data_IF_179607930243
#
_entry.id   IF_179607930243
#
_cell.length_a   1.000
_cell.length_b   1.000
_cell.length_c   1.000
_cell.angle_alpha   90.00
_cell.angle_beta   90.00
_cell.angle_gamma   90.00
#
_symmetry.space_group_name_H-M   'P 1'
#
loop_
_entity.id
_entity.type
_entity.pdbx_description
1 polymer ?
#
# COMPACT_ATOMS: atom_id res chain seq x y z
N UNK A 1 -21.02 1.85 24.65
CA UNK A 1 -20.15 2.64 23.74
C UNK A 1 -18.94 2.53 23.73
N UNK A 2 -18.11 1.47 24.20
CA UNK A 2 -16.74 1.46 24.63
C UNK A 2 -15.92 0.73 23.49
N UNK A 3 -16.95 0.48 21.91
CA UNK A 3 -16.36 -0.52 20.94
C UNK A 3 -15.51 0.48 20.06
N UNK A 4 -15.59 1.73 19.95
CA UNK A 4 -14.82 2.15 19.27
C UNK A 4 -14.04 2.90 19.27
N UNK A 5 -13.00 2.77 20.41
CA UNK A 5 -11.79 3.66 21.12
C UNK A 5 -10.96 2.11 20.66
N UNK A 6 -10.10 3.06 19.08
CA UNK A 6 -8.82 2.13 19.00
C UNK A 6 -8.18 1.52 20.46
N UNK A 7 -7.52 0.26 20.77
CA UNK A 7 -6.28 -0.07 21.91
C UNK A 7 -5.28 0.82 20.84
N UNK A 8 -5.00 1.41 22.00
CA UNK A 8 -3.78 1.71 22.39
C UNK A 8 -2.98 1.51 23.69
N UNK A 9 -1.61 1.84 23.41
CA UNK A 9 -0.97 1.64 24.58
C UNK A 9 -0.89 2.69 25.92
N UNK A 10 -0.23 2.11 26.74
CA UNK A 10 -0.14 3.34 27.85
C UNK A 10 -0.08 5.19 27.79
N UNK A 11 0.76 5.26 26.61
CA UNK A 11 0.89 6.56 26.48
C UNK A 11 -0.30 7.03 24.93
N UNK A 12 -1.50 6.77 25.12
CA UNK A 12 -2.12 6.51 24.09
C UNK A 12 -2.12 6.61 22.23
N UNK A 13 -0.88 5.67 22.13
CA UNK A 13 -0.07 5.32 20.72
C UNK A 13 -0.79 4.24 20.24
N UNK A 14 -0.94 3.87 18.75
CA UNK A 14 -1.58 2.73 18.21
C UNK A 14 -0.67 1.63 18.32
N UNK A 15 -0.93 0.84 18.49
CA UNK A 15 0.55 -0.48 18.73
C UNK A 15 0.63 -0.61 16.51
N UNK A 16 2.01 -0.75 16.35
CA UNK A 16 2.52 -0.78 15.31
C UNK A 16 3.03 -2.39 15.26
N UNK A 17 2.92 -3.24 14.32
CA UNK A 17 3.09 -4.20 13.61
C UNK A 17 4.00 -4.41 12.57
N UNK A 18 5.26 -5.01 13.38
CA UNK A 18 6.70 -4.90 12.16
C UNK A 18 6.46 -6.18 11.78
N UNK A 19 7.26 -6.65 10.45
CA UNK A 19 7.84 -8.04 10.28
C UNK A 19 7.07 -8.60 9.53
N UNK A 20 5.54 -8.31 8.94
CA UNK A 20 4.85 -8.99 8.79
C UNK A 20 5.30 -10.53 7.98
N UNK A 21 6.24 -9.82 6.56
CA UNK A 21 6.65 -10.29 5.75
C UNK A 21 8.03 -10.83 5.84
N UNK A 22 9.04 -10.87 6.80
CA UNK A 22 10.14 -10.95 7.29
C UNK A 22 10.46 -12.78 7.21
N UNK A 23 9.55 -13.39 7.16
CA UNK A 23 9.32 -15.00 7.21
C UNK A 23 8.69 -15.51 6.17
N UNK A 24 9.20 -16.64 5.20
CA UNK A 24 8.33 -17.31 4.30
C UNK A 24 7.54 -18.25 4.98
N UNK A 25 7.80 -18.51 6.12
CA UNK A 25 7.03 -19.60 6.74
C UNK A 25 6.15 -19.24 7.22
N UNK A 26 5.56 -18.03 7.95
CA UNK A 26 4.98 -16.96 8.42
C UNK A 26 3.92 -16.48 7.35
N UNK A 27 4.34 -16.21 6.08
CA UNK A 27 3.74 -15.51 4.86
C UNK A 27 3.00 -16.53 4.27
N UNK A 28 3.69 -17.52 4.40
CA UNK A 28 2.86 -19.15 3.43
C UNK A 28 1.89 -19.54 4.43
N UNK A 29 2.14 -19.69 5.57
CA UNK A 29 0.79 -19.80 6.58
C UNK A 29 -0.35 -19.34 6.81
N UNK A 30 -0.23 -17.79 6.73
CA UNK A 30 -1.15 -16.70 6.59
C UNK A 30 -1.94 -16.96 5.15
N UNK A 31 -1.12 -17.28 4.22
CA UNK A 31 -1.72 -17.57 2.37
C UNK A 31 -2.43 -18.45 2.76
N UNK A 32 -2.38 -19.62 3.56
CA UNK A 32 -2.71 -20.93 3.66
C UNK A 32 -1.97 -21.64 2.26
N UNK A 33 -0.72 -21.53 2.01
CA UNK A 33 0.15 -21.90 0.72
C UNK A 33 0.64 -23.22 1.09
N UNK A 34 0.06 -24.56 0.36
CA UNK A 34 0.96 -25.63 0.30
C UNK A 34 2.26 -25.33 -0.38
N UNK A 35 2.69 -25.36 -1.20
CA UNK A 35 3.63 -24.94 -2.01
C UNK A 35 4.68 -23.28 -1.83
N UNK A 36 5.85 -23.22 -1.93
CA UNK A 36 6.88 -22.11 -1.97
C UNK A 36 6.15 -21.15 -2.69
N UNK A 37 6.29 -19.68 -2.46
CA UNK A 37 6.36 -18.87 -3.48
C UNK A 37 7.32 -18.38 -3.75
N UNK A 38 8.19 -18.84 -4.96
CA UNK A 38 9.29 -18.60 -5.71
C UNK A 38 8.92 -18.67 -6.84
N UNK A 39 10.45 -18.26 -8.10
CA UNK A 39 10.30 -18.05 -9.35
C UNK A 39 10.04 -19.71 -9.89
N UNK A 40 9.79 -20.47 -9.46
CA UNK A 40 9.32 -21.77 -10.28
C UNK A 40 7.89 -22.06 -9.61
N UNK A 41 7.41 -21.30 -8.84
CA UNK A 41 6.11 -21.93 -8.96
C UNK A 41 5.16 -20.66 -8.63
N UNK A 42 5.78 -19.53 -8.84
CA UNK A 42 4.52 -18.23 -9.05
C UNK A 42 3.83 -18.39 -9.91
N UNK A 43 4.14 -18.84 -11.16
CA UNK A 43 2.97 -18.80 -11.95
C UNK A 43 2.11 -19.81 -12.02
N UNK A 44 2.20 -20.83 -11.00
CA UNK A 44 1.33 -21.97 -10.84
C UNK A 44 0.17 -21.37 -9.83
N UNK A 45 1.18 -20.30 -9.28
CA UNK A 45 0.50 -19.77 -7.46
C UNK A 45 -0.75 -18.79 -8.25
N UNK A 46 -0.53 -18.08 -9.11
CA UNK A 46 -1.46 -17.32 -9.86
C UNK A 46 -2.07 -16.92 -11.22
N UNK A 47 -1.59 -18.45 -11.79
CA UNK A 47 -2.14 -18.28 -13.13
C UNK A 47 -3.88 -18.03 -13.39
N UNK A 48 -4.52 -18.64 -12.32
CA UNK A 48 -5.70 -18.38 -12.48
C UNK A 48 -6.37 -16.47 -12.14
N UNK A 49 -7.11 -16.57 -12.85
CA UNK A 49 -7.71 -14.72 -13.28
C UNK A 49 -8.60 -14.76 -11.56
N UNK A 50 -9.05 -14.34 -10.90
CA UNK A 50 -9.90 -13.63 -10.14
C UNK A 50 -10.53 -12.35 -9.66
N UNK A 51 -11.47 -11.46 -10.62
CA UNK A 51 -11.73 -10.15 -10.62
C UNK A 51 -11.77 -9.90 -9.05
N UNK A 52 -10.68 -8.70 -8.68
CA UNK A 52 -12.05 -7.63 -7.80
C UNK A 52 -13.36 -7.66 -7.86
N UNK A 53 -13.91 -7.53 -6.57
CA UNK A 53 -15.57 -7.39 -6.41
C UNK A 53 -16.04 -5.66 -5.61
N UNK A 54 -16.50 -5.18 -5.91
CA UNK A 54 -17.05 -4.08 -5.74
C UNK A 54 -18.25 -4.43 -5.21
N UNK A 55 -18.05 -3.62 -3.59
CA UNK A 55 -19.09 -4.06 -2.88
C UNK A 55 -19.60 -2.53 -2.33
N UNK A 56 -20.91 -2.30 -2.21
CA UNK A 56 -21.49 -0.83 -1.40
C UNK A 56 -20.61 -0.42 -0.38
N UNK A 57 -20.62 1.26 -0.27
CA UNK A 57 -20.10 1.69 0.71
C UNK A 57 -20.92 0.99 2.49
N UNK A 58 -21.98 0.95 2.62
CA UNK A 58 -22.58 0.26 3.43
C UNK A 58 -22.02 -1.06 4.23
N UNK A 59 -20.62 -1.56 3.05
CA UNK A 59 -20.85 -3.21 3.38
C UNK A 59 -19.14 -3.07 3.70
N UNK A 60 -18.80 -1.70 3.53
CA UNK A 60 -17.17 -1.43 3.91
C UNK A 60 -16.96 -1.63 5.35
N UNK A 61 -16.03 -2.03 5.83
CA UNK A 61 -15.65 -2.13 7.17
C UNK A 61 -16.21 -0.54 8.19
N UNK A 62 -16.77 -0.83 9.49
CA UNK A 62 -17.30 1.01 9.77
C UNK A 62 -16.17 1.60 10.02
N UNK A 63 -16.31 2.67 9.33
CA UNK A 63 -15.06 3.88 10.20
C UNK A 63 -15.06 4.50 11.80
N UNK A 64 -13.69 4.07 12.05
CA UNK A 64 -13.37 4.31 13.23
C UNK A 64 -13.25 6.05 13.44
N UNK A 65 -14.29 6.79 14.08
CA UNK A 65 -14.00 8.10 14.43
C UNK A 65 -12.97 8.54 14.90
N UNK A 66 -11.77 7.66 15.49
CA UNK A 66 -10.41 8.27 16.24
C UNK A 66 -9.66 9.04 14.28
N UNK A 67 -9.92 8.27 13.79
CA UNK A 67 -8.48 8.60 12.65
C UNK A 67 -9.58 9.90 11.50
N UNK A 68 -8.89 10.92 11.95
CA UNK A 68 -9.50 12.08 11.25
C UNK A 68 -7.80 12.64 10.48
N UNK A 69 -7.03 12.81 11.44
CA UNK A 69 -5.76 13.62 11.08
C UNK A 69 -4.55 12.38 10.88
N UNK A 70 -3.63 12.68 10.10
CA UNK A 70 -2.40 11.99 9.85
C UNK A 70 -1.47 12.12 10.82
N UNK A 71 -1.11 12.76 11.87
CA UNK A 71 -0.87 13.03 12.90
C UNK A 71 -1.07 11.87 13.78
N UNK A 72 -2.01 11.04 13.89
CA UNK A 72 -2.34 10.06 14.44
C UNK A 72 -1.86 8.96 14.19
N UNK A 73 -1.25 8.86 12.98
CA UNK A 73 -0.81 7.40 12.73
C UNK A 73 0.91 7.56 13.37
N UNK A 74 0.68 6.37 13.67
CA UNK A 74 2.20 6.10 14.77
C UNK A 74 3.50 6.00 13.17
N UNK A 75 3.62 7.09 12.76
CA UNK A 75 5.07 7.11 12.14
C UNK A 75 6.10 6.57 12.59
N UNK A 76 6.99 6.13 12.17
CA UNK A 76 8.23 5.54 12.53
C UNK A 76 9.33 6.45 11.99
N UNK A 77 10.34 6.99 12.51
CA UNK A 77 11.63 7.16 12.19
C UNK A 77 12.62 5.57 12.32
N UNK A 78 12.56 5.09 11.02
CA UNK A 78 13.61 3.85 11.73
C UNK A 78 15.29 4.32 11.75
N UNK A 79 15.62 4.97 11.42
CA UNK A 79 16.85 5.23 11.60
C UNK A 79 17.48 6.30 11.91
N UNK A 80 18.28 6.56 12.91
CA UNK A 80 18.76 8.12 13.50
C UNK A 80 18.92 8.92 11.84
N UNK A 81 18.91 8.44 10.82
CA UNK A 81 19.78 9.14 9.44
C UNK A 81 18.79 8.89 8.87
N UNK A 82 17.30 8.71 9.04
CA UNK A 82 16.13 9.11 8.21
C UNK A 82 15.60 10.17 8.21
N UNK A 83 15.21 11.06 7.12
CA UNK A 83 14.86 12.45 6.84
C UNK A 83 13.70 12.79 8.19
N UNK A 84 12.79 12.30 8.45
CA UNK A 84 11.73 12.46 9.43
C UNK A 84 11.01 10.87 9.07
N UNK A 85 9.86 11.25 10.31
CA UNK A 85 8.99 10.06 10.37
C UNK A 85 8.40 9.34 8.77
N UNK A 86 8.14 8.28 8.39
CA UNK A 86 7.59 7.51 7.11
C UNK A 86 6.50 6.46 7.37
N UNK A 87 5.84 6.54 6.47
CA UNK A 87 4.36 5.36 6.19
C UNK A 87 5.38 4.78 5.76
N UNK A 88 5.95 3.44 5.93
CA UNK A 88 7.03 2.35 5.44
C UNK A 88 6.02 1.40 4.44
N UNK A 89 4.34 1.14 5.01
CA UNK A 89 4.10 0.26 4.58
C UNK A 89 2.49 0.57 4.16
N UNK A 90 2.37 1.65 2.94
CA UNK A 90 1.70 2.40 2.41
C UNK A 90 1.24 2.08 0.77
N UNK A 91 0.69 1.66 0.57
CA UNK A 91 0.03 0.59 -0.60
C UNK A 91 -0.62 1.83 -1.56
N UNK A 92 -0.33 3.01 -2.40
CA UNK A 92 -1.08 3.28 -3.88
C UNK A 92 -1.65 2.76 -4.14
N UNK A 93 -2.71 2.49 -4.62
CA UNK A 93 -3.54 2.54 -5.37
C UNK A 93 -4.17 3.79 -6.32
N UNK A 94 -4.07 3.29 -7.98
CA UNK A 94 -4.83 4.17 -8.81
C UNK A 94 -5.26 3.70 -10.04
N UNK A 95 -6.11 4.23 -10.93
CA UNK A 95 -6.87 3.94 -12.17
C UNK A 95 -6.72 4.87 -13.43
N UNK A 96 -6.19 4.56 -14.35
CA UNK A 96 -6.59 4.87 -15.14
C UNK A 96 -7.90 4.96 -16.12
N UNK A 97 -8.49 6.23 -16.76
CA UNK A 97 -9.71 6.19 -17.50
C UNK A 97 -10.03 5.08 -17.98
N UNK A 98 -9.32 4.48 -19.00
CA UNK A 98 -9.55 3.16 -19.44
C UNK A 98 -9.49 1.85 -18.51
N UNK A 99 -9.88 2.26 -17.50
CA UNK A 99 -9.56 0.77 -16.57
C UNK A 99 -8.40 0.56 -16.28
N UNK A 100 -6.99 0.99 -16.40
CA UNK A 100 -5.97 0.09 -16.34
C UNK A 100 -5.54 0.59 -14.70
N UNK A 101 -5.50 -0.67 -13.96
CA UNK A 101 -5.31 -0.33 -12.61
C UNK A 101 -3.77 0.29 -12.11
N UNK A 102 -3.29 0.15 -11.21
CA UNK A 102 -2.19 0.29 -10.48
C UNK A 102 -2.14 -0.01 -8.58
N UNK A 103 -1.06 -0.96 -8.21
CA UNK A 103 -0.91 -1.03 -7.07
C UNK A 103 0.00 -1.21 -6.35
N UNK A 104 1.12 0.04 -6.08
CA UNK A 104 2.43 0.16 -5.35
C UNK A 104 2.61 0.10 -4.04
N UNK A 105 3.87 -0.49 -3.70
CA UNK A 105 3.93 -0.30 -2.21
C UNK A 105 5.01 1.07 -2.08
N UNK A 106 4.95 2.03 -1.38
CA UNK A 106 5.53 3.13 -1.19
C UNK A 106 6.12 2.93 0.01
N UNK A 107 7.27 3.49 0.53
CA UNK A 107 7.96 3.44 1.97
C UNK A 107 7.61 5.50 2.89
N UNK A 108 6.59 6.07 1.74
CA UNK A 108 6.43 7.38 2.10
C UNK A 108 5.41 7.77 2.10
N UNK A 109 5.11 9.08 2.77
CA UNK A 109 3.85 9.40 2.13
C UNK A 109 3.95 10.68 0.87
N UNK A 110 5.33 11.04 1.01
CA UNK A 110 5.95 11.50 -0.44
C UNK A 110 5.94 10.45 -1.51
N UNK A 111 4.98 10.28 -2.36
CA UNK A 111 5.11 9.50 -3.24
C UNK A 111 5.77 9.17 -4.61
N UNK A 112 7.00 8.55 -4.58
CA UNK A 112 7.98 8.42 -4.99
C UNK A 112 7.56 7.92 -6.45
N UNK A 113 7.33 8.48 -7.30
CA UNK A 113 6.55 7.65 -8.90
C UNK A 113 7.78 7.37 -9.53
N UNK A 114 8.56 6.07 -9.77
CA UNK A 114 9.49 5.31 -10.37
C UNK A 114 9.20 5.67 -11.65
N UNK A 115 9.88 5.79 -12.44
CA UNK A 115 9.90 5.69 -14.39
C UNK A 115 9.67 4.55 -14.68
N UNK A 116 8.87 4.63 -15.80
CA UNK A 116 8.66 3.15 -16.66
C UNK A 116 7.98 1.84 -16.01
N UNK A 117 6.98 2.85 -14.52
CA UNK A 117 6.36 1.60 -13.69
C UNK A 117 4.61 2.50 -13.86
N UNK A 118 3.60 1.80 -14.15
CA UNK A 118 2.41 1.51 -14.14
C UNK A 118 2.20 2.83 -13.55
N UNK A 119 2.22 2.96 -12.51
CA UNK A 119 1.61 4.10 -11.81
C UNK A 119 2.38 5.68 -12.59
N UNK A 120 3.18 5.39 -13.08
CA UNK A 120 3.93 6.68 -13.72
C UNK A 120 3.38 6.91 -14.99
N UNK A 121 2.87 5.98 -15.67
CA UNK A 121 2.59 5.46 -17.01
C UNK A 121 1.06 6.28 -16.70
N UNK A 122 -0.06 6.03 -15.56
CA UNK A 122 -1.50 6.33 -15.12
C UNK A 122 -1.05 7.78 -15.01
N UNK A 123 -0.29 8.24 -13.85
CA UNK A 123 0.04 9.80 -13.62
C UNK A 123 0.66 10.67 -14.86
N UNK A 124 1.05 10.21 -16.29
CA UNK A 124 1.23 11.08 -16.96
C UNK A 124 0.12 11.20 -18.00
N UNK A 125 -0.79 10.21 -18.01
CA UNK A 125 -2.11 10.95 -18.63
C UNK A 125 -2.63 11.96 -18.04
N UNK A 126 -2.43 11.18 -16.31
CA UNK A 126 -3.99 12.93 -15.86
C UNK A 126 -2.81 13.78 -16.63
N UNK A 127 -1.99 14.21 -16.02
CA UNK A 127 -0.79 15.57 -16.24
C UNK A 127 -0.91 15.84 -17.65
N UNK A 128 -1.02 15.05 -18.71
CA UNK A 128 -1.49 15.77 -20.23
C UNK A 128 -2.78 15.78 -20.07
N UNK A 129 -3.78 15.55 -19.36
CA UNK A 129 -5.35 15.89 -19.67
C UNK A 129 -5.13 17.13 -18.89
N UNK A 130 -4.42 17.49 -18.10
CA UNK A 130 -4.49 18.59 -17.09
C UNK A 130 -5.32 18.24 -15.94
N UNK A 131 -5.21 17.17 -15.49
CA UNK A 131 -6.01 16.96 -14.04
C UNK A 131 -5.17 15.90 -13.18
N UNK A 132 -5.44 16.22 -12.17
CA UNK A 132 -4.53 15.36 -11.23
C UNK A 132 -5.19 13.96 -10.64
N UNK A 133 -4.49 13.04 -10.70
CA UNK A 133 -4.65 11.84 -10.29
C UNK A 133 -4.82 11.34 -9.26
N UNK A 134 -6.34 10.95 -9.12
CA UNK A 134 -6.75 10.17 -7.61
C UNK A 134 -6.28 9.07 -7.33
N UNK A 135 -6.11 8.87 -6.27
CA UNK A 135 -5.08 7.97 -5.78
C UNK A 135 -6.03 7.66 -4.32
N UNK A 136 -5.72 6.39 -3.87
CA UNK A 136 -5.86 6.13 -2.73
C UNK A 136 -4.52 5.22 -1.60
N UNK A 137 -4.39 5.38 -0.76
CA UNK A 137 -3.01 5.32 -0.22
C UNK A 137 -3.69 3.91 1.03
N UNK A 138 -3.46 2.47 1.09
CA UNK A 138 -3.97 1.69 1.53
C UNK A 138 -2.95 1.13 2.36
N UNK A 139 -2.69 1.01 3.82
CA UNK A 139 -2.05 0.47 4.78
C UNK A 139 -2.97 -0.60 5.68
N UNK A 140 -2.42 -1.61 6.38
CA UNK A 140 -2.71 -2.65 6.30
C UNK A 140 -3.59 -3.58 5.50
N UNK A 141 -3.10 -3.62 4.58
CA UNK A 141 -4.36 -4.51 3.21
C UNK A 141 -3.97 -5.72 3.63
N UNK A 142 -4.83 -6.74 2.78
CA UNK A 142 -4.70 -8.07 2.57
C UNK A 142 -3.66 -8.80 2.34
N UNK A 143 -3.03 -9.64 2.85
CA UNK A 143 -1.24 -9.90 2.77
C UNK A 143 -0.60 -10.65 1.57
N UNK A 144 -2.18 -10.99 0.67
CA UNK A 144 -2.13 -11.20 -0.86
C UNK A 144 -1.71 -10.35 -1.85
N UNK A 145 -2.58 -9.28 -1.60
CA UNK A 145 -2.19 -8.24 -2.35
C UNK A 145 -0.98 -7.29 -2.00
N UNK A 146 -0.43 -6.92 -0.97
CA UNK A 146 1.23 -6.40 -0.62
C UNK A 146 2.27 -7.75 -1.18
N UNK A 147 1.68 -8.67 -1.08
CA UNK A 147 2.51 -9.56 -2.03
C UNK A 147 3.18 -9.54 -3.09
N UNK A 148 1.79 -9.05 -4.02
CA UNK A 148 1.46 -9.06 -5.39
C UNK A 148 2.70 -7.53 -6.09
N UNK A 149 2.30 -6.63 -5.34
CA UNK A 149 3.02 -5.11 -5.38
C UNK A 149 4.66 -5.84 -5.68
N UNK A 150 5.08 -6.44 -4.96
CA UNK A 150 6.47 -7.11 -5.41
C UNK A 150 6.88 -7.80 -6.71
N UNK A 151 5.71 -8.24 -7.31
CA UNK A 151 5.55 -8.65 -8.43
C UNK A 151 6.32 -7.66 -9.38
N UNK A 152 7.30 -8.21 -10.12
CA UNK A 152 7.80 -7.31 -11.70
C UNK A 152 8.45 -8.51 -12.96
N UNK A 153 8.37 -8.19 -13.79
CA UNK A 153 9.58 -8.68 -15.17
C UNK A 153 8.44 -10.00 -14.93
N UNK A 154 9.29 -10.76 -15.54
CA UNK A 154 8.75 -12.19 -16.16
C UNK A 154 7.86 -13.17 -14.19
N UNK A 155 7.77 -12.59 -13.33
CA UNK A 155 6.89 -13.08 -12.51
C UNK A 155 5.53 -12.31 -12.67
N UNK A 156 4.93 -11.41 -13.10
CA UNK A 156 3.61 -11.43 -13.57
C UNK A 156 2.97 -12.00 -14.75
N UNK A 157 1.77 -12.71 -14.64
CA UNK A 157 0.87 -12.41 -15.61
C UNK A 157 0.70 -11.39 -16.55
N UNK A 158 0.93 -11.33 -18.36
CA UNK A 158 0.21 -10.73 -18.82
C UNK A 158 -1.17 -10.44 -18.90
N UNK A 159 -1.60 -9.21 -18.48
CA UNK A 159 -2.91 -9.05 -18.87
C UNK A 159 -3.87 -9.12 -17.89
N UNK A 160 -2.95 -9.64 -16.57
CA UNK A 160 -4.00 -9.60 -15.22
C UNK A 160 -3.24 -8.14 -14.71
N UNK A 161 -4.48 -7.96 -13.74
CA UNK A 161 -3.87 -6.76 -12.25
C UNK A 161 -3.22 -7.63 -11.73
N UNK A 162 -2.73 -6.85 -10.82
CA UNK A 162 -2.23 -7.28 -9.21
C UNK A 162 -3.01 -7.74 -8.60
N UNK A 163 -3.94 -6.92 -8.56
CA UNK A 163 -4.97 -7.48 -7.56
C UNK A 163 -6.02 -8.71 -8.27
N UNK A 164 -6.11 -9.19 -9.28
CA UNK A 164 -6.63 -10.51 -9.48
C UNK A 164 -5.43 -11.21 -9.39
N UNK A 165 -4.02 -11.39 -9.38
CA UNK A 165 -3.45 -12.07 -9.09
C UNK A 165 -3.57 -12.38 -7.19
N UNK A 166 -3.90 -11.31 -6.53
CA UNK A 166 -3.35 -11.49 -5.05
C UNK A 166 -5.35 -11.62 -4.73
N UNK A 167 -5.94 -12.13 -5.48
CA UNK A 167 -7.40 -12.51 -5.60
C UNK A 167 -7.30 -14.26 -5.64
N UNK A 168 -6.41 -14.72 -6.83
CA UNK A 168 -6.04 -15.71 -6.18
C UNK A 168 -5.14 -16.68 -5.29
N UNK A 169 -4.20 -15.71 -5.02
CA UNK A 169 -3.31 -15.88 -4.33
C UNK A 169 -4.20 -16.04 -2.91
N UNK A 170 -5.35 -15.65 -2.47
CA UNK A 170 -5.70 -15.38 -1.27
C UNK A 170 -7.04 -16.78 -1.73
N UNK A 171 -7.09 -17.06 -2.28
CA UNK A 171 -8.25 -17.62 -3.15
C UNK A 171 -9.80 -17.04 -2.97
N UNK A 172 -9.73 -15.93 -3.11
CA UNK A 172 -11.09 -14.96 -2.55
C UNK A 172 -10.71 -13.69 -3.29
N UNK A 173 -11.46 -12.91 -4.03
CA UNK A 173 -11.92 -11.66 -4.60
C UNK A 173 -11.27 -10.85 -3.81
N UNK A 174 -10.49 -9.52 -4.21
CA UNK A 174 -10.17 -8.46 -3.42
C UNK A 174 -11.27 -7.83 -3.16
N UNK A 175 -11.99 -7.23 -2.31
CA UNK A 175 -12.56 -5.94 -2.27
C UNK A 175 -12.96 -4.78 -2.14
N UNK A 176 -13.49 -3.63 -2.83
CA UNK A 176 -12.83 -2.69 -3.45
C UNK A 176 -14.03 -2.21 -2.90
N UNK A 177 -13.91 -0.55 -2.42
CA UNK A 177 -14.74 0.52 -2.14
C UNK A 177 -14.70 1.30 -2.62
N UNK A 178 -16.25 2.60 -2.86
CA UNK A 178 -15.39 3.88 -3.73
C UNK A 178 -14.88 4.41 -2.57
N UNK A 179 -14.16 5.57 -2.40
CA UNK A 179 -13.22 6.67 -1.82
C UNK A 179 -14.75 7.57 -1.58
N UNK A 180 -14.29 8.65 -0.82
CA UNK A 180 -15.42 9.51 -0.28
C UNK A 180 -15.19 10.69 -0.57
N UNK A 181 -13.84 11.09 -1.13
CA UNK A 181 -13.43 12.40 -1.43
C UNK A 181 -12.55 12.67 -2.81
N UNK A 182 -12.28 11.11 -3.18
CA UNK A 182 -11.89 11.26 -4.64
C UNK A 182 -12.73 10.19 -5.57
N UNK A 183 -12.53 10.43 -6.74
CA UNK A 183 -12.72 9.14 -7.88
C UNK A 183 -11.76 8.19 -8.14
N UNK A 184 -11.83 7.56 -7.03
CA UNK A 184 -11.26 6.38 -7.16
C UNK A 184 -11.81 5.37 -6.31
N UNK A 185 -11.19 4.25 -6.14
CA UNK A 185 -11.57 3.35 -5.32
C UNK A 185 -10.18 2.89 -4.32
N UNK A 186 -10.67 2.15 -3.27
CA UNK A 186 -10.07 1.64 -2.03
C UNK A 186 -10.29 -0.04 -2.34
N UNK A 187 -9.14 -0.24 -1.49
CA UNK A 187 -9.41 -2.11 -1.12
C UNK A 187 -10.07 -2.08 0.31
N UNK A 188 -11.14 -2.17 0.21
CA UNK A 188 -12.30 -2.11 1.30
C UNK A 188 -11.62 -3.22 2.90
N UNK A 189 -10.47 -3.91 2.36
CA UNK A 189 -9.85 -5.13 3.70
C UNK A 189 -8.70 -3.86 4.19
N UNK A 190 -8.53 -2.51 4.04
CA UNK A 190 -7.31 -2.20 4.61
C UNK A 190 -8.02 -1.77 5.96
N UNK A 191 -6.79 -1.55 7.22
CA UNK A 191 -7.28 -0.77 7.96
C UNK A 191 -7.04 0.46 7.65
N UNK A 192 -6.40 1.20 7.45
CA UNK A 192 -6.46 2.41 7.23
C UNK A 192 -6.66 3.29 5.77
N UNK A 193 -6.99 3.86 5.37
CA UNK A 193 -7.16 4.47 3.94
C UNK A 193 -7.16 5.85 3.95
N UNK A 194 -6.33 6.88 3.22
CA UNK A 194 -5.72 7.70 2.70
C UNK A 194 -6.37 8.27 1.56
N UNK A 195 -7.08 9.12 1.08
CA UNK A 195 -8.24 9.63 0.28
C UNK A 195 -7.18 10.69 -0.29
N UNK A 196 -6.67 10.99 -1.80
CA UNK A 196 -5.67 12.25 -1.95
C UNK A 196 -5.87 12.19 -3.54
N UNK A 197 -5.45 13.62 -4.07
CA UNK A 197 -5.00 13.84 -5.37
C UNK A 197 -3.84 14.50 -5.48
N UNK A 198 -2.68 13.92 -5.80
CA UNK A 198 -1.36 15.15 -6.20
C UNK A 198 -1.70 15.82 -6.92
N UNK A 199 -0.94 17.06 -6.19
CA UNK A 199 -1.02 18.23 -6.78
C UNK A 199 0.39 18.60 -7.71
N UNK A 200 0.33 19.52 -8.26
CA UNK A 200 1.56 19.82 -9.28
C UNK A 200 3.16 20.11 -8.17
N UNK A 201 2.55 20.74 -6.78
CA UNK A 201 3.45 20.31 -6.23
C UNK A 201 5.10 19.63 -5.76
N UNK A 202 6.08 19.86 -6.07
CA UNK A 202 7.38 19.01 -5.93
C UNK A 202 8.08 19.35 -4.83
N UNK A 203 8.53 18.54 -4.22
CA UNK A 203 9.61 18.59 -3.34
C UNK A 203 10.81 17.47 -3.29
N UNK A 204 12.05 18.03 -2.61
CA UNK A 204 13.38 17.31 -2.55
C UNK A 204 13.54 16.48 -1.04
N UNK A 205 13.60 15.36 -1.16
CA UNK A 205 13.94 14.61 -0.06
C UNK A 205 15.56 15.11 0.51
N UNK A 206 15.75 15.38 1.74
CA UNK A 206 16.86 15.60 2.41
C UNK A 206 17.95 14.76 1.93
N UNK A 207 18.91 15.27 1.31
CA UNK A 207 20.45 14.79 0.84
C UNK A 207 21.28 13.72 2.15
N UNK A 208 20.50 13.88 3.50
CA UNK A 208 21.84 13.41 4.16
C UNK A 208 20.63 12.40 4.73
N UNK A 209 19.36 11.97 4.49
CA UNK A 209 18.89 10.83 4.82
C UNK A 209 19.44 9.35 3.88
N UNK A 210 18.98 8.17 4.56
CA UNK A 210 19.99 6.92 5.04
C UNK A 210 18.37 5.80 5.04
N UNK A 211 18.60 4.92 4.20
CA UNK A 211 17.21 4.10 4.20
C UNK A 211 17.20 2.88 5.35
N UNK A 212 16.29 2.86 5.86
CA UNK A 212 16.16 1.76 6.80
C UNK A 212 16.75 0.36 6.36
N UNK A 213 17.04 0.44 5.05
CA UNK A 213 17.70 -0.72 5.24
C UNK A 213 19.28 -0.89 4.89
N UNK A 214 20.26 -0.18 5.42
CA UNK A 214 21.42 -0.28 6.00
C UNK A 214 21.87 0.53 4.85
N UNK A 215 21.50 0.77 4.19
CA UNK A 215 22.30 1.46 2.86
C UNK A 215 21.89 3.22 2.23
N UNK A 216 23.10 3.82 2.15
CA UNK A 216 22.66 5.08 1.99
C UNK A 216 22.32 5.31 0.35
N UNK A 217 20.76 5.08 0.02
CA UNK A 217 20.19 5.58 -1.00
C UNK A 217 20.38 6.43 -1.47
N UNK A 218 20.20 7.16 -2.33
CA UNK A 218 20.32 8.65 -2.66
C UNK A 218 19.22 9.46 -2.31
N UNK A 219 18.80 10.64 -2.05
CA UNK A 219 17.69 11.21 -1.65
C UNK A 219 17.29 11.95 -3.06
N UNK A 220 15.82 11.69 -3.52
CA UNK A 220 15.46 12.25 -4.23
C UNK A 220 14.94 13.69 -4.69
N UNK A 221 15.00 13.71 -5.59
CA UNK A 221 14.49 15.05 -6.04
C UNK A 221 12.92 14.69 -6.87
N UNK A 222 12.40 16.12 -6.64
CA UNK A 222 10.71 16.45 -7.36
C UNK A 222 9.75 15.65 -7.02
N UNK A 223 9.82 15.01 -6.29
CA UNK A 223 8.63 14.04 -5.85
C UNK A 223 7.14 14.44 -5.65
N UNK A 224 6.41 13.75 -6.29
CA UNK A 224 5.18 14.29 -5.96
C UNK A 224 4.70 14.57 -4.70
N UNK A 225 3.81 15.96 -4.62
CA UNK A 225 3.33 16.35 -2.96
C UNK A 225 2.10 16.00 -3.38
N UNK A 226 1.70 14.83 -2.07
CA UNK A 226 0.00 14.75 -1.52
C UNK A 226 -0.58 15.57 -0.69
N UNK A 227 -1.59 15.88 -0.77
CA UNK A 227 -2.48 17.01 -0.24
C UNK A 227 -3.62 15.76 0.85
N UNK A 228 -3.66 15.47 1.59
CA UNK A 228 -4.40 14.33 2.18
C UNK A 228 -5.83 14.85 2.27
N UNK A 229 -6.89 14.81 1.89
CA UNK A 229 -8.02 15.14 1.49
C UNK A 229 -9.07 14.46 2.26
N UNK A 230 -9.04 13.08 2.92
CA UNK A 230 -9.45 12.28 4.01
C UNK A 230 -8.17 11.36 4.07
N UNK A 231 -8.91 11.04 5.86
CA UNK A 231 -7.96 9.83 5.89
C UNK A 231 -9.55 8.52 7.30
N UNK A 232 -9.27 7.53 6.78
CA UNK A 232 -10.01 6.94 7.72
C UNK A 232 -9.84 5.62 7.99
N UNK A 233 -9.55 5.09 9.23
CA UNK A 233 -9.15 4.00 10.14
C UNK A 233 -10.87 2.97 9.62
N UNK A 234 -10.37 2.14 10.14
CA UNK A 234 -11.72 0.66 10.31
C UNK A 234 -11.17 0.12 11.56
N UNK A 235 -12.25 -0.33 12.19
CA UNK A 235 -12.19 -1.02 13.79
C UNK A 235 -10.89 -1.91 13.64
N UNK A 236 -10.99 -2.61 12.54
CA UNK A 236 -9.89 -3.80 13.18
C UNK A 236 -8.63 -3.52 12.15
N UNK A 237 -7.92 -2.07 11.96
CA UNK A 237 -7.02 -0.98 11.60
C UNK A 237 -6.42 -0.95 13.15
N UNK A 238 -6.09 -1.54 13.94
CA UNK A 238 -6.07 -1.35 15.66
C UNK A 238 -4.54 -1.41 15.24
N UNK A 239 -3.66 -1.61 13.99
CA UNK A 239 -1.95 -1.64 13.72
C UNK A 239 -1.61 -1.38 12.70
N UNK A 240 -0.89 -0.38 12.72
CA UNK A 240 -0.07 0.28 11.86
C UNK A 240 0.69 -0.34 11.39
N UNK A 241 0.77 -1.11 9.97
CA UNK A 241 1.99 -1.88 9.76
C UNK A 241 3.21 -0.88 9.61
N UNK A 242 4.73 -1.21 9.75
CA UNK A 242 5.43 -0.43 9.25
C UNK A 242 6.46 -1.78 9.02
N UNK A 243 7.29 -1.64 8.03
CA UNK A 243 8.41 -2.85 7.31
C UNK A 243 9.58 -2.61 7.29
N UNK A 244 10.64 -2.72 7.59
CA UNK A 244 12.26 -2.45 7.02
C UNK A 244 12.17 -3.32 6.11
N UNK A 245 12.77 -2.32 4.98
CA UNK A 245 12.96 -1.72 3.37
C UNK A 245 13.32 -2.94 3.17
N UNK A 246 14.14 -4.09 3.69
CA UNK A 246 15.17 -4.98 3.09
C UNK A 246 14.69 -6.24 2.82
N UNK A 247 14.40 -6.67 4.56
CA UNK A 247 14.09 -8.30 5.04
C UNK A 247 13.23 -8.63 4.91
N UNK A 248 11.90 -7.91 4.26
CA UNK A 248 10.93 -8.70 3.91
C UNK A 248 10.43 -8.93 2.39
N UNK A 249 11.85 -9.02 1.87
CA UNK A 249 11.24 -9.23 0.13
C UNK A 249 12.36 -10.13 -0.80
N UNK A 250 13.38 -9.74 0.15
CA UNK A 250 14.39 -10.61 -0.50
C UNK A 250 13.92 -12.12 -0.82
N UNK A 251 13.58 -12.68 0.33
CA UNK A 251 13.09 -14.22 -0.41
C UNK A 251 11.73 -14.31 -1.48
N UNK A 252 11.62 -13.26 -1.94
CA UNK A 252 10.26 -13.22 -2.89
C UNK A 252 11.05 -13.39 -4.11
N UNK A 253 12.34 -12.78 -3.65
CA UNK A 253 13.31 -12.54 -5.82
C UNK A 253 14.22 -13.57 -5.77
N UNK A 254 14.64 -14.24 -4.96
CA UNK A 254 15.77 -15.10 -4.89
C UNK A 254 15.18 -16.87 -5.06
#
# INVERSE_FOLDING_TARGET
MDHLLPVVDSRGQLPVLQGCFGDETKVRHRLKLTIPFNTANVHRLIARAKAPVFIPHEQSPPGNPYFQHPWQLPVLTHTPNDAGSYITSGFVYCQSESGTDSLSAHQRLAISILPGRQLEQIHQQYLASGRPLPVSINMDIPPAAAITTSLSGGQRVPGQSKLEQAATLAASPVRLCHTQTQATVCLADSGIILEDAPGVERINENAAARYSSGYVGKARCKLAVFTLSKMRGHQRGQLALAESGLCCWGWLVC
#
